data_IF_709449769801
#
_entry.id   IF_709449769801
#
_cell.length_a   1.000
_cell.length_b   1.000
_cell.length_c   1.000
_cell.angle_alpha   90.00
_cell.angle_beta   90.00
_cell.angle_gamma   90.00
#
_symmetry.space_group_name_H-M   'P 1'
#
loop_
_entity.id
_entity.type
_entity.pdbx_description
1 polymer ?
#
# COMPACT_ATOMS: atom_id res chain seq x y z
N UNK A 1 -1.58 14.21 27.24
CA UNK A 1 -0.81 13.50 28.31
C UNK A 1 -1.12 11.75 28.23
N UNK A 2 -0.27 10.72 27.64
CA UNK A 2 -0.51 9.63 27.62
C UNK A 2 -1.78 8.70 28.72
N UNK A 3 -1.55 9.19 29.90
CA UNK A 3 -1.80 8.74 31.20
C UNK A 3 -3.72 8.37 30.97
N UNK A 4 -4.28 9.66 30.10
CA UNK A 4 -5.60 9.83 29.90
C UNK A 4 -6.24 8.40 29.35
N UNK A 5 -5.10 7.57 28.43
CA UNK A 5 -6.30 7.00 27.19
C UNK A 5 -6.30 5.26 27.65
N UNK A 6 -5.85 5.25 29.12
CA UNK A 6 -5.88 3.95 29.19
C UNK A 6 -6.83 4.00 31.01
N UNK A 7 -7.93 3.30 31.44
CA UNK A 7 -9.06 2.77 32.14
C UNK A 7 -9.33 1.38 32.27
N UNK A 8 -8.39 1.22 33.93
CA UNK A 8 -8.69 -0.30 34.39
C UNK A 8 -10.14 -0.69 34.33
N UNK A 9 -10.56 -1.74 33.52
CA UNK A 9 -11.87 -2.31 33.56
C UNK A 9 -13.43 -1.39 32.72
N UNK A 10 -12.49 -0.80 32.14
CA UNK A 10 -13.90 0.23 31.48
C UNK A 10 -14.10 -0.59 30.19
N UNK A 11 -15.64 -0.63 29.94
CA UNK A 11 -16.29 -1.07 28.88
C UNK A 11 -16.69 -0.02 27.50
N UNK A 12 -16.21 -0.18 26.63
CA UNK A 12 -16.15 -1.26 25.35
C UNK A 12 -14.51 -1.57 25.96
N UNK A 13 -13.83 -2.78 25.60
CA UNK A 13 -12.35 -2.92 26.28
C UNK A 13 -11.75 -2.50 25.09
N UNK A 14 -11.03 -1.59 24.77
CA UNK A 14 -10.14 -1.34 23.40
C UNK A 14 -8.38 -0.63 24.31
N UNK A 15 -8.16 -0.93 25.72
CA UNK A 15 -6.80 -0.61 25.56
C UNK A 15 -6.00 -1.71 26.66
N UNK A 16 -4.63 -1.99 26.09
CA UNK A 16 -4.37 -2.49 27.81
C UNK A 16 -2.52 -1.64 27.61
N UNK A 17 -2.97 -2.13 29.53
CA UNK A 17 -1.44 -1.25 29.64
C UNK A 17 -0.80 -2.68 30.60
N UNK A 18 0.90 -3.46 29.89
CA UNK A 18 1.32 -3.80 30.66
C UNK A 18 2.69 -2.84 31.30
N UNK A 19 3.09 -3.75 32.48
CA UNK A 19 3.83 -3.01 33.33
C UNK A 19 5.28 -4.10 33.31
N UNK A 20 6.60 -4.14 33.07
CA UNK A 20 7.24 -4.73 33.47
C UNK A 20 7.93 -3.98 34.65
N UNK A 21 8.55 -4.77 35.36
CA UNK A 21 9.45 -4.36 36.21
C UNK A 21 10.67 -5.36 36.74
N UNK A 22 12.04 -4.81 36.77
CA UNK A 22 13.07 -6.03 37.03
C UNK A 22 14.39 -4.88 37.53
N UNK A 23 14.75 -5.40 39.00
CA UNK A 23 15.44 -4.94 39.77
C UNK A 23 16.85 -5.28 38.62
N UNK A 24 17.75 -3.78 39.29
CA UNK A 24 18.97 -3.67 38.33
C UNK A 24 20.08 -4.22 39.18
N UNK A 25 21.40 -4.70 38.31
CA UNK A 25 22.06 -5.28 38.89
C UNK A 25 23.55 -3.84 39.24
N UNK A 26 23.74 -3.47 40.25
CA UNK A 26 24.66 -2.53 40.50
C UNK A 26 26.12 -3.52 40.40
N UNK A 27 26.65 -3.26 39.37
CA UNK A 27 28.47 -3.61 39.22
C UNK A 27 29.12 -3.07 40.48
N UNK A 28 28.70 -1.37 40.56
CA UNK A 28 30.07 -0.59 40.93
C UNK A 28 29.08 -0.06 42.29
N UNK A 29 29.18 -0.17 43.68
CA UNK A 29 28.25 1.00 44.41
C UNK A 29 27.01 -0.14 45.11
N UNK A 30 27.45 -1.41 45.08
CA UNK A 30 26.47 -2.49 45.93
C UNK A 30 26.62 -2.17 47.27
N UNK A 31 27.69 -2.30 47.70
CA UNK A 31 27.51 -1.11 48.85
C UNK A 31 27.36 -0.48 49.55
N UNK A 32 26.91 0.58 48.71
CA UNK A 32 26.44 1.69 49.02
C UNK A 32 25.10 2.10 48.70
N UNK A 33 24.15 1.56 48.48
CA UNK A 33 23.21 1.61 48.08
C UNK A 33 22.59 0.30 47.64
N UNK A 34 21.34 -0.51 47.71
CA UNK A 34 20.45 -1.32 47.31
C UNK A 34 19.44 -1.05 45.58
N UNK A 35 20.19 -2.04 45.25
CA UNK A 35 20.18 -2.45 43.18
C UNK A 35 18.08 -1.68 43.13
N UNK A 36 18.69 -0.32 42.09
CA UNK A 36 16.90 0.03 41.94
C UNK A 36 16.37 -0.93 41.29
N UNK A 37 14.99 -0.50 41.30
CA UNK A 37 13.67 -1.29 40.31
C UNK A 37 13.84 -0.55 39.52
N UNK A 38 14.20 -0.79 37.77
CA UNK A 38 13.48 -0.12 36.40
C UNK A 38 12.03 -0.56 36.42
N UNK A 39 11.49 -0.06 36.22
CA UNK A 39 10.14 -0.05 35.16
C UNK A 39 9.78 0.77 34.02
N UNK A 40 9.17 -0.23 33.04
CA UNK A 40 8.79 0.01 32.13
C UNK A 40 7.33 -0.05 32.06
N UNK A 41 6.01 1.05 31.32
CA UNK A 41 4.80 0.97 31.07
C UNK A 41 4.81 0.91 29.47
N UNK A 42 3.78 0.13 29.30
CA UNK A 42 3.86 0.74 28.05
C UNK A 42 1.74 0.69 27.81
N UNK A 43 1.66 0.93 26.69
CA UNK A 43 -0.23 1.17 26.48
C UNK A 43 -0.09 0.95 25.33
N UNK A 44 -1.12 -0.32 24.63
CA UNK A 44 -1.91 -0.39 23.71
C UNK A 44 -2.97 0.13 23.43
N UNK A 45 -3.75 0.49 22.64
CA UNK A 45 -4.89 0.89 21.95
C UNK A 45 -5.09 0.30 20.94
N UNK A 46 -6.43 -0.03 20.82
CA UNK A 46 -7.38 -0.54 19.85
C UNK A 46 -8.56 0.29 19.44
N UNK A 47 -8.29 1.45 17.99
CA UNK A 47 -9.60 2.26 18.10
C UNK A 47 -10.73 1.54 16.87
N UNK A 48 -11.51 1.86 16.75
CA UNK A 48 -12.51 1.23 16.26
C UNK A 48 -12.75 1.86 14.47
N UNK A 49 -11.49 1.88 14.14
CA UNK A 49 -11.53 2.24 12.47
C UNK A 49 -11.99 1.39 11.21
N UNK A 50 -12.80 2.04 10.48
CA UNK A 50 -13.09 1.15 9.22
C UNK A 50 -12.60 1.76 7.87
N UNK A 51 -12.38 1.39 6.80
CA UNK A 51 -11.57 1.52 5.93
C UNK A 51 -12.87 1.31 4.63
N UNK A 52 -12.54 2.34 3.84
CA UNK A 52 -13.80 2.39 2.83
C UNK A 52 -13.01 2.55 1.18
N UNK A 53 -13.16 1.72 0.43
CA UNK A 53 -12.40 1.37 -0.81
C UNK A 53 -14.09 1.98 -1.66
N UNK A 54 -13.97 2.50 -2.92
CA UNK A 54 -15.00 2.81 -3.76
C UNK A 54 -14.33 2.34 -5.30
N UNK A 55 -14.91 1.92 -5.83
CA UNK A 55 -14.24 1.62 -7.06
C UNK A 55 -15.25 0.67 -8.28
N UNK A 56 -15.43 1.25 -9.59
CA UNK A 56 -15.78 0.77 -10.63
C UNK A 56 -15.86 -1.33 -10.91
N UNK A 57 -16.12 -2.27 -10.57
CA UNK A 57 -16.06 -3.10 -10.94
C UNK A 57 -16.93 -4.28 -12.31
N UNK A 58 -17.92 -3.34 -12.91
CA UNK A 58 -19.04 -3.65 -13.85
C UNK A 58 -17.95 -3.50 -15.25
N UNK A 59 -17.01 -3.06 -15.46
CA UNK A 59 -16.39 -3.07 -17.35
C UNK A 59 -16.41 -4.27 -18.01
N UNK A 60 -17.33 -4.89 -18.83
CA UNK A 60 -16.57 -5.58 -19.53
C UNK A 60 -14.94 -5.71 -20.25
N UNK A 61 -14.17 -6.41 -19.81
CA UNK A 61 -12.75 -6.12 -20.40
C UNK A 61 -12.66 -7.19 -21.98
N UNK A 62 -12.24 -6.14 -22.33
CA UNK A 62 -11.27 -6.28 -23.51
C UNK A 62 -9.72 -6.14 -23.41
N UNK A 63 -9.29 -7.23 -23.57
CA UNK A 63 -7.59 -7.31 -23.54
C UNK A 63 -7.26 -6.20 -24.24
N UNK A 64 -7.45 -6.34 -25.64
CA UNK A 64 -6.43 -5.16 -26.52
C UNK A 64 -6.90 -3.39 -26.45
N UNK A 65 -8.06 -3.40 -25.69
CA UNK A 65 -8.22 -1.84 -25.32
C UNK A 65 -7.15 -1.41 -24.29
N UNK A 66 -7.43 -2.58 -22.91
CA UNK A 66 -6.51 -2.39 -21.75
C UNK A 66 -5.26 -2.14 -21.98
N UNK A 67 -4.80 -3.70 -22.90
CA UNK A 67 -3.38 -3.37 -22.70
C UNK A 67 -2.89 -2.36 -23.91
N UNK A 68 -3.46 -1.59 -24.81
CA UNK A 68 -3.30 -0.38 -25.05
C UNK A 68 -3.41 0.91 -24.39
N UNK A 69 -4.22 1.20 -23.26
CA UNK A 69 -4.56 1.99 -22.80
C UNK A 69 -3.41 1.85 -21.73
N UNK A 70 -2.84 0.63 -20.97
CA UNK A 70 -2.43 0.98 -19.76
C UNK A 70 -1.13 0.87 -20.27
N UNK A 71 -0.93 0.47 -21.62
CA UNK A 71 0.92 0.10 -22.44
C UNK A 71 0.92 1.64 -22.70
N UNK A 72 -0.28 2.62 -22.94
CA UNK A 72 0.09 3.73 -23.52
C UNK A 72 0.82 4.85 -22.22
N UNK A 73 -0.26 4.25 -20.94
CA UNK A 73 0.44 4.63 -19.98
C UNK A 73 1.66 4.80 -18.84
N UNK A 74 1.74 3.49 -19.29
CA UNK A 74 2.98 2.89 -18.81
C UNK A 74 4.13 3.83 -20.05
N UNK A 75 4.07 3.68 -20.98
CA UNK A 75 5.00 4.13 -21.62
C UNK A 75 5.88 2.60 -22.58
N UNK A 76 4.73 1.67 -22.73
CA UNK A 76 5.33 -0.14 -22.63
C UNK A 76 4.40 -0.55 -23.53
N UNK A 77 4.62 -2.37 -24.08
CA UNK A 77 3.84 -2.89 -24.92
C UNK A 77 3.30 -3.61 -23.79
N UNK A 78 1.88 -3.78 -23.03
CA UNK A 78 1.49 -4.60 -22.21
C UNK A 78 0.54 -5.79 -23.24
N UNK A 79 1.13 -7.17 -22.87
CA UNK A 79 0.37 -7.99 -23.42
C UNK A 79 -0.32 -9.06 -22.02
N UNK A 80 -1.47 -8.15 -21.69
CA UNK A 80 -2.19 -9.30 -20.67
C UNK A 80 -3.07 -9.82 -21.36
N UNK A 81 -3.94 -10.93 -20.77
CA UNK A 81 -5.04 -11.80 -21.20
C UNK A 81 -5.78 -10.81 -20.26
N UNK A 82 -7.39 -11.10 -21.16
CA UNK A 82 -8.74 -11.23 -19.83
C UNK A 82 -9.24 -11.89 -18.76
N UNK A 83 -7.76 -13.22 -18.67
CA UNK A 83 -8.10 -13.43 -17.28
C UNK A 83 -6.82 -12.80 -16.45
N UNK A 84 -6.11 -12.55 -16.78
CA UNK A 84 -4.95 -11.26 -16.06
C UNK A 84 -6.00 -10.29 -15.40
N UNK A 85 -6.56 -9.82 -16.49
CA UNK A 85 -7.37 -8.28 -16.07
C UNK A 85 -8.52 -8.95 -14.83
N UNK A 86 -8.77 -9.73 -15.63
CA UNK A 86 -10.40 -10.41 -14.67
C UNK A 86 -9.07 -10.79 -12.89
N UNK A 87 -8.51 -11.35 -13.06
CA UNK A 87 -8.11 -11.63 -11.74
C UNK A 87 -7.37 -10.07 -11.16
N UNK A 88 -7.00 -9.38 -11.34
CA UNK A 88 -6.35 -7.86 -10.88
C UNK A 88 -7.46 -7.29 -10.40
N UNK A 89 -8.74 -7.48 -11.49
CA UNK A 89 -9.65 -6.12 -11.42
C UNK A 89 -10.68 -7.34 -9.60
N UNK A 90 -10.45 -8.32 -9.78
CA UNK A 90 -10.85 -8.92 -8.45
C UNK A 90 -9.46 -8.78 -6.92
N UNK A 91 -8.93 -8.53 -7.48
CA UNK A 91 -7.78 -8.88 -6.24
C UNK A 91 -7.80 -6.96 -5.06
N UNK A 92 -8.24 -7.60 -4.23
CA UNK A 92 -7.73 -6.64 -2.91
C UNK A 92 -6.37 -6.61 -2.71
N UNK A 93 -5.67 -5.64 -2.57
CA UNK A 93 -4.79 -5.10 -2.14
C UNK A 93 -4.36 -4.84 -0.51
N UNK A 94 -3.88 -5.80 0.55
CA UNK A 94 -3.76 -4.99 1.34
C UNK A 94 -2.63 -3.69 2.01
N UNK A 95 -2.83 -2.44 2.07
CA UNK A 95 -2.64 -1.14 2.02
C UNK A 95 -1.40 -1.76 2.96
N UNK A 96 -1.78 -1.83 3.98
CA UNK A 96 -0.46 -1.79 5.13
C UNK A 96 0.64 -2.85 4.69
N UNK A 97 0.25 -4.10 4.08
CA UNK A 97 1.17 -4.93 3.37
C UNK A 97 2.24 -3.99 2.40
N UNK A 98 1.44 -3.71 1.50
CA UNK A 98 1.41 -2.80 0.21
C UNK A 98 2.81 -1.68 0.88
N UNK A 99 2.29 -0.68 2.07
CA UNK A 99 2.81 -0.01 2.26
C UNK A 99 4.77 -0.61 3.28
N UNK A 100 4.34 -1.46 3.63
CA UNK A 100 5.64 -2.32 4.44
C UNK A 100 6.57 -3.36 3.46
N UNK A 101 5.88 -3.82 2.20
CA UNK A 101 6.38 -4.31 0.54
C UNK A 101 7.23 -2.89 0.12
N UNK A 102 6.70 -2.11 0.43
CA UNK A 102 7.34 -0.96 -0.47
C UNK A 102 8.57 0.28 0.16
N UNK A 103 8.42 0.18 1.41
CA UNK A 103 9.59 0.49 2.43
C UNK A 103 10.63 -0.18 2.25
N UNK A 104 10.17 -1.93 2.66
CA UNK A 104 11.64 -2.38 1.61
C UNK A 104 12.19 -1.95 0.45
N UNK A 105 11.15 -1.91 -0.47
CA UNK A 105 11.46 -1.41 -2.09
C UNK A 105 12.53 0.06 -1.70
N UNK A 106 12.19 0.73 -1.08
CA UNK A 106 12.59 2.25 -0.95
C UNK A 106 13.87 1.99 0.19
N UNK A 107 14.14 1.15 0.47
CA UNK A 107 15.04 1.30 1.48
C UNK A 107 14.79 1.63 2.83
N UNK A 108 14.21 1.93 3.05
CA UNK A 108 13.25 3.08 4.85
C UNK A 108 13.49 2.44 5.84
N UNK A 109 14.05 2.31 6.90
CA UNK A 109 13.82 1.92 7.89
C UNK A 109 13.78 2.65 9.54
N UNK A 110 12.81 2.16 10.22
CA UNK A 110 12.27 3.11 11.10
C UNK A 110 11.08 4.21 10.98
N UNK A 111 11.06 3.79 9.79
CA UNK A 111 9.89 4.83 8.93
C UNK A 111 8.41 4.49 10.04
N UNK A 112 7.40 5.20 10.04
CA UNK A 112 6.03 5.01 10.03
C UNK A 112 5.54 4.70 8.68
N UNK A 113 4.28 4.53 8.40
CA UNK A 113 3.18 4.26 6.86
C UNK A 113 2.97 6.04 6.55
N UNK A 114 2.86 6.51 7.23
CA UNK A 114 2.79 8.23 6.50
C UNK A 114 4.30 8.57 5.91
N UNK A 115 5.56 8.35 6.49
CA UNK A 115 6.80 8.53 5.95
C UNK A 115 7.04 7.87 5.09
N UNK A 116 6.54 6.24 4.64
CA UNK A 116 6.58 5.95 3.46
C UNK A 116 5.54 6.68 2.47
N UNK A 117 4.65 7.30 3.00
CA UNK A 117 3.38 7.61 2.33
C UNK A 117 3.82 9.26 1.52
N UNK A 118 4.73 9.71 2.67
CA UNK A 118 5.25 10.82 1.73
C UNK A 118 6.25 10.97 1.31
N UNK A 119 6.59 9.63 0.67
CA UNK A 119 8.05 9.52 -0.54
C UNK A 119 7.41 9.85 -1.37
N UNK A 120 8.54 9.18 -2.65
CA UNK A 120 7.91 9.59 -3.90
C UNK A 120 8.47 7.74 -5.05
N UNK A 121 7.78 6.88 -5.33
CA UNK A 121 7.97 5.64 -6.34
C UNK A 121 7.58 5.67 -7.40
N UNK A 122 8.09 4.85 -8.48
CA UNK A 122 7.84 5.16 -9.82
C UNK A 122 6.84 3.94 -9.85
N UNK A 123 6.50 4.11 -11.36
CA UNK A 123 5.12 3.15 -11.14
C UNK A 123 5.63 1.55 -11.31
N UNK A 124 6.78 1.35 -11.68
CA UNK A 124 7.30 -0.03 -11.59
C UNK A 124 7.35 -0.49 -10.36
N UNK A 125 7.90 0.84 -9.10
CA UNK A 125 8.12 0.42 -7.63
C UNK A 125 6.95 -0.08 -7.35
N UNK A 126 5.72 0.84 -7.30
CA UNK A 126 4.72 0.27 -7.03
C UNK A 126 4.05 -0.92 -7.37
N UNK A 127 3.94 -0.86 -9.02
CA UNK A 127 3.70 -2.52 -8.85
C UNK A 127 4.17 -3.69 -8.59
N UNK A 128 5.90 -3.63 -8.26
CA UNK A 128 6.79 -4.57 -7.20
C UNK A 128 5.87 -4.73 -5.74
N UNK A 129 6.21 -3.61 -5.33
CA UNK A 129 5.52 -3.63 -4.11
C UNK A 129 4.02 -4.11 -3.84
N UNK A 130 3.18 -4.03 -4.65
CA UNK A 130 1.85 -4.78 -4.74
C UNK A 130 1.88 -5.92 -5.18
N UNK A 131 2.91 -6.27 -5.73
CA UNK A 131 3.10 -7.78 -6.16
C UNK A 131 3.54 -8.90 -5.27
N UNK A 132 4.36 -7.71 -3.94
CA UNK A 132 4.96 -8.75 -3.02
C UNK A 132 3.88 -8.82 -1.46
N UNK A 133 2.89 -8.12 -1.84
CA UNK A 133 1.41 -8.58 -0.80
C UNK A 133 1.35 -9.84 -0.82
N UNK A 134 1.59 -10.29 0.73
CA UNK A 134 1.19 -11.81 1.31
C UNK A 134 -0.68 -11.74 0.79
N UNK A 135 -0.73 -13.28 0.14
CA UNK A 135 -2.49 -14.21 0.02
C UNK A 135 -2.41 -12.98 -1.71
N UNK A 136 -1.84 -12.43 -2.15
CA UNK A 136 -1.86 -12.41 -3.39
C UNK A 136 -2.13 -13.75 -4.46
N UNK A 137 -2.97 -13.72 -5.38
CA UNK A 137 -3.05 -14.69 -5.87
C UNK A 137 -1.75 -14.52 -7.38
N UNK A 138 -1.57 -16.23 -8.02
CA UNK A 138 -0.44 -16.33 -8.51
C UNK A 138 -0.65 -15.43 -10.04
N UNK A 139 -1.72 -15.31 -10.39
CA UNK A 139 -2.12 -14.93 -11.93
C UNK A 139 -2.07 -13.36 -11.78
N UNK A 140 -2.17 -12.41 -10.83
CA UNK A 140 -2.38 -11.12 -10.64
C UNK A 140 -0.95 -10.80 -10.28
N UNK A 141 -0.20 -11.79 -8.84
CA UNK A 141 1.32 -11.53 -8.70
C UNK A 141 2.01 -11.40 -10.01
N UNK A 142 1.84 -12.16 -11.23
CA UNK A 142 2.12 -12.43 -12.15
C UNK A 142 1.86 -10.95 -13.24
N UNK A 143 1.11 -10.74 -13.20
CA UNK A 143 0.48 -9.60 -14.24
C UNK A 143 1.18 -8.18 -13.50
N UNK A 144 1.07 -7.91 -12.43
CA UNK A 144 1.66 -7.07 -11.97
C UNK A 144 3.16 -6.82 -11.76
N UNK A 145 3.97 -8.01 -12.16
CA UNK A 145 5.29 -8.45 -11.92
C UNK A 145 5.65 -7.98 -13.45
N UNK A 146 4.73 -8.17 -14.46
CA UNK A 146 4.82 -8.00 -15.83
C UNK A 146 5.01 -6.31 -16.40
N UNK A 147 4.08 -5.92 -15.26
CA UNK A 147 3.64 -4.40 -15.43
C UNK A 147 4.75 -4.09 -15.07
N UNK A 148 5.08 -4.06 -14.09
CA UNK A 148 6.71 -3.75 -12.90
C UNK A 148 7.70 -3.75 -14.19
N UNK A 149 8.11 -5.35 -14.32
CA UNK A 149 9.45 -5.11 -15.55
C UNK A 149 9.17 -4.30 -16.55
N UNK A 150 7.93 -3.87 -17.52
CA UNK A 150 7.12 -3.48 -18.37
C UNK A 150 7.84 -1.63 -18.31
N UNK A 151 7.25 -1.27 -16.99
CA UNK A 151 7.53 0.22 -16.63
C UNK A 151 8.54 0.84 -16.63
N UNK A 152 8.72 1.39 -17.75
CA UNK A 152 9.89 2.30 -18.34
C UNK A 152 10.04 3.66 -17.86
N UNK A 153 8.57 4.59 -17.63
CA UNK A 153 8.36 5.46 -16.81
C UNK A 153 9.51 5.57 -15.35
N UNK A 154 10.04 6.37 -15.29
CA UNK A 154 10.25 7.13 -13.84
C UNK A 154 10.20 8.24 -13.36
N UNK A 155 9.16 8.88 -13.82
CA UNK A 155 8.18 9.67 -13.09
C UNK A 155 7.48 9.11 -11.81
N UNK A 156 8.74 9.79 -10.79
CA UNK A 156 8.23 9.55 -8.91
C UNK A 156 6.95 10.24 -8.59
N UNK A 157 6.12 9.60 -8.39
CA UNK A 157 4.80 10.12 -7.92
C UNK A 157 4.70 9.59 -6.52
N UNK A 158 3.79 11.36 -6.07
CA UNK A 158 4.14 11.17 -4.29
C UNK A 158 2.96 10.62 -4.06
N UNK A 159 3.16 9.42 -3.22
CA UNK A 159 2.31 8.27 -2.35
C UNK A 159 1.23 9.04 -1.85
N UNK A 160 1.03 9.94 -1.37
CA UNK A 160 -0.25 11.00 -0.82
C UNK A 160 -0.85 10.76 -1.55
N UNK A 161 -0.98 11.07 -2.97
CA UNK A 161 -2.41 11.22 -3.70
C UNK A 161 -2.80 9.84 -3.95
N UNK A 162 -2.29 8.78 -4.00
CA UNK A 162 -2.93 7.34 -4.23
C UNK A 162 -3.35 6.79 -2.72
N UNK A 163 -3.26 6.95 -1.57
CA UNK A 163 -3.27 6.37 0.14
C UNK A 163 -3.96 7.54 0.71
N UNK A 164 -4.45 7.61 1.76
CA UNK A 164 -4.69 8.19 2.71
C UNK A 164 -4.56 7.21 4.25
N UNK A 165 -4.52 6.77 4.92
CA UNK A 165 -4.25 6.22 6.09
C UNK A 165 -4.34 6.92 7.51
N UNK A 166 -4.84 8.16 7.20
CA UNK A 166 -5.60 8.99 8.12
C UNK A 166 -4.43 8.63 9.30
N UNK A 167 -5.50 8.34 10.65
CA UNK A 167 -4.45 8.28 11.81
C UNK A 167 -4.22 6.74 11.83
N UNK A 168 -3.89 5.81 11.01
CA UNK A 168 -2.83 4.91 10.59
C UNK A 168 -2.30 4.67 10.27
N UNK A 169 -1.73 5.78 9.47
CA UNK A 169 -0.25 6.45 9.13
C UNK A 169 0.80 6.47 10.01
N UNK A 170 0.30 7.15 11.32
CA UNK A 170 1.02 7.58 12.40
C UNK A 170 1.84 5.70 12.83
N UNK A 171 1.25 4.43 12.74
CA UNK A 171 2.14 3.47 13.12
C UNK A 171 3.21 3.83 12.68
N UNK A 172 3.82 2.20 13.12
CA UNK A 172 5.26 2.03 12.25
C UNK A 172 5.00 0.94 11.18
N UNK A 173 5.55 0.91 10.01
CA UNK A 173 5.87 0.09 9.93
C UNK A 173 5.99 -1.52 9.94
N UNK A 174 5.26 -2.36 9.21
CA UNK A 174 5.10 -3.70 10.22
C UNK A 174 4.01 -3.71 11.48
N UNK A 175 3.51 -2.82 12.11
CA UNK A 175 2.98 -2.42 13.40
C UNK A 175 1.47 -2.60 12.65
N UNK A 176 1.01 -3.88 12.42
CA UNK A 176 -0.37 -4.17 12.05
C UNK A 176 -1.14 -4.30 13.28
N UNK A 177 -2.61 -3.26 13.26
CA UNK A 177 -3.39 -3.57 14.60
C UNK A 177 -4.23 -4.90 14.24
N UNK A 178 -4.80 -5.94 15.17
CA UNK A 178 -5.11 -6.90 15.09
C UNK A 178 -6.86 -6.68 14.77
N UNK A 179 -7.43 -7.08 13.72
CA UNK A 179 -8.77 -6.83 13.00
C UNK A 179 -8.97 -5.73 12.60
N UNK A 180 -7.86 -4.86 12.13
CA UNK A 180 -8.04 -3.99 11.22
C UNK A 180 -7.69 -4.05 9.21
N UNK A 181 -8.64 -4.54 8.74
CA UNK A 181 -8.15 -5.05 6.84
C UNK A 181 -8.24 -3.74 6.51
N UNK A 182 -7.70 -3.05 5.59
CA UNK A 182 -7.22 -1.52 4.75
C UNK A 182 -6.59 -2.53 3.31
N UNK A 183 -8.10 -2.69 2.41
CA UNK A 183 -8.37 -3.03 1.66
C UNK A 183 -8.24 -1.90 0.12
N UNK A 184 -7.57 -2.12 -1.23
CA UNK A 184 -7.71 -1.54 -1.94
C UNK A 184 -7.96 -2.50 -3.40
N UNK A 185 -8.48 -2.28 -4.45
CA UNK A 185 -8.44 -2.87 -5.83
C UNK A 185 -6.71 -2.48 -6.25
N UNK A 186 -6.42 -3.60 -6.53
CA UNK A 186 -5.31 -3.55 -7.41
C UNK A 186 -5.00 -2.99 -8.76
N UNK A 187 -5.85 -3.23 -9.38
CA UNK A 187 -6.34 -2.45 -10.80
C UNK A 187 -6.38 -0.73 -10.53
N UNK A 188 -7.79 -0.65 -9.37
CA UNK A 188 -7.66 0.75 -9.24
C UNK A 188 -5.68 1.39 -8.57
N UNK A 189 -5.56 0.79 -7.89
CA UNK A 189 -4.17 1.31 -7.53
C UNK A 189 -3.37 1.84 -9.17
N UNK A 190 -2.88 0.67 -9.69
CA UNK A 190 -2.18 0.36 -10.89
C UNK A 190 -2.45 1.80 -11.88
N UNK A 191 -3.82 1.74 -12.33
CA UNK A 191 -4.53 2.89 -12.95
C UNK A 191 -4.22 4.05 -12.20
N UNK A 192 -4.39 4.65 -11.11
CA UNK A 192 -3.82 5.80 -10.69
C UNK A 192 -2.93 5.84 -10.79
N UNK A 193 -1.63 4.84 -10.09
CA UNK A 193 -0.07 5.28 -10.48
C UNK A 193 0.27 5.51 -11.14
N UNK A 194 -0.43 5.15 -12.67
CA UNK A 194 -0.43 5.07 -14.61
C UNK A 194 -0.56 6.65 -14.77
N UNK A 195 -2.29 6.71 -14.71
CA UNK A 195 -2.30 8.25 -14.61
C UNK A 195 -1.84 9.09 -13.91
N UNK A 196 -1.22 9.00 -12.53
CA UNK A 196 -0.41 10.48 -11.96
C UNK A 196 0.97 10.20 -13.00
N UNK A 197 1.86 8.88 -13.40
CA UNK A 197 3.01 9.23 -13.72
C UNK A 197 2.98 9.67 -15.35
N UNK A 198 1.90 9.70 -15.34
CA UNK A 198 1.10 10.38 -16.98
C UNK A 198 1.16 12.01 -16.50
N UNK A 199 0.97 12.31 -15.53
CA UNK A 199 0.73 13.54 -15.31
C UNK A 199 -0.52 14.20 -16.14
N UNK A 200 0.12 15.41 -16.47
CA UNK A 200 -0.99 16.19 -17.56
C UNK A 200 -1.03 16.14 -19.36
N UNK A 201 -0.64 14.99 -19.41
CA UNK A 201 -0.31 14.38 -20.65
C UNK A 201 -1.34 13.91 -21.00
N UNK A 202 -1.63 14.35 -22.56
CA UNK A 202 -3.02 13.85 -22.50
C UNK A 202 -2.62 12.27 -23.06
N UNK A 203 -3.41 10.77 -22.80
CA UNK A 203 -3.10 9.83 -23.61
C UNK A 203 -3.98 9.68 -24.48
N UNK A 204 -3.07 9.70 -25.99
CA UNK A 204 -4.28 9.22 -26.88
C UNK A 204 -3.68 7.86 -27.16
N UNK A 205 -4.92 7.29 -26.62
CA UNK A 205 -4.22 5.77 -27.50
C UNK A 205 -5.64 6.03 -28.66
N UNK A 206 -4.67 5.26 -29.68
CA UNK A 206 -5.01 4.83 -31.04
C UNK A 206 -5.64 3.47 -30.94
N UNK A 207 -6.70 2.84 -30.65
CA UNK A 207 -7.64 1.89 -30.43
C UNK A 207 -7.49 1.35 -32.30
N UNK A 208 -7.95 2.13 -33.01
CA UNK A 208 -8.45 1.38 -34.40
C UNK A 208 -6.81 0.52 -35.25
N UNK A 209 -5.50 0.61 -34.13
CA UNK A 209 -4.26 0.37 -34.26
C UNK A 209 -4.63 -1.51 -33.86
N UNK A 210 -4.87 -1.15 -32.91
CA UNK A 210 -4.45 -2.32 -31.91
C UNK A 210 -6.01 -4.00 -31.91
N UNK A 211 -7.26 -3.03 -32.37
CA UNK A 211 -8.66 -3.85 -32.57
C UNK A 211 -9.30 -4.31 -33.68
N UNK A 212 -9.09 -5.06 -33.96
CA UNK A 212 -9.25 -6.03 -35.19
C UNK A 212 -10.53 -5.50 -35.47
N UNK A 213 -11.00 -4.32 -36.61
CA UNK A 213 -12.61 -3.69 -37.28
C UNK A 213 -12.92 -2.31 -36.79
N UNK A 214 -12.09 -1.93 -35.74
CA UNK A 214 -11.74 -0.40 -35.58
C UNK A 214 -11.01 0.24 -36.77
N UNK A 215 -11.50 1.09 -37.77
CA UNK A 215 -10.93 1.74 -38.10
C UNK A 215 -10.16 3.12 -37.86
N UNK A 216 -10.78 3.79 -36.47
CA UNK A 216 -9.46 4.56 -36.57
C UNK A 216 -10.54 5.00 -35.01
N UNK A 217 -10.37 5.40 -33.55
CA UNK A 217 -10.80 5.34 -32.35
C UNK A 217 -10.04 5.79 -31.56
N UNK A 218 -10.10 7.38 -31.37
CA UNK A 218 -8.85 7.87 -29.92
C UNK A 218 -9.20 8.04 -29.16
N UNK A 219 -8.95 7.09 -28.11
CA UNK A 219 -9.16 7.52 -26.53
C UNK A 219 -8.26 8.80 -26.05
N UNK A 220 -8.66 9.90 -25.69
CA UNK A 220 -8.27 11.10 -24.60
C UNK A 220 -8.82 10.75 -23.37
N UNK A 221 -7.74 10.77 -22.66
CA UNK A 221 -7.57 10.69 -21.26
C UNK A 221 -7.06 11.65 -21.05
N UNK A 222 -7.93 12.44 -19.56
CA UNK A 222 -7.28 13.80 -19.11
C UNK A 222 -7.12 13.46 -17.74
#
# INVERSE_FOLDING_TARGET
AAGSRFEAGKLPYNAVQVSLKKKGTLYFGAMMMKPPVIGTTATASAQAEAAFSVGSRLASLNGGVVNALLGGLLGTDISLSVMDYSALASADIDVLSFTDALATELRLTGVSYSDVLASKATVGQIATAMADVPGLDRTSKLALQTMAAGATNMVKIPLSHLIDLGSVGSLGVGQKPAGLTVAASAMSMVTAAAALANGTNQVQVNLGATIPGLTSTTLSIA
#
